data_IF_138604128954
#
_entry.id   IF_138604128954
#
_cell.length_a   1.000
_cell.length_b   1.000
_cell.length_c   1.000
_cell.angle_alpha   90.00
_cell.angle_beta   90.00
_cell.angle_gamma   90.00
#
_symmetry.space_group_name_H-M   'P 1'
#
loop_
_entity.id
_entity.type
_entity.pdbx_description
1 polymer ?
#
# COMPACT_ATOMS: atom_id res chain seq x y z
N UNK A 1 18.80 7.10 14.27
CA UNK A 1 17.35 7.97 14.26
C UNK A 1 16.43 8.28 12.89
N UNK A 2 17.70 8.37 11.53
CA UNK A 2 16.98 8.27 10.80
C UNK A 2 16.26 7.17 10.07
N UNK A 3 16.61 5.88 10.54
CA UNK A 3 15.08 4.65 10.21
C UNK A 3 14.02 4.32 10.88
N UNK A 4 14.70 4.96 12.22
CA UNK A 4 12.88 5.69 12.89
C UNK A 4 11.32 6.47 12.47
N UNK A 5 12.03 7.28 11.77
CA UNK A 5 11.22 8.41 11.06
C UNK A 5 11.08 7.58 9.76
N UNK A 6 11.55 6.77 8.92
CA UNK A 6 11.43 6.24 8.10
C UNK A 6 10.10 4.87 8.04
N UNK A 7 10.74 4.39 9.18
CA UNK A 7 9.38 3.15 10.02
C UNK A 7 8.36 3.71 10.48
N UNK A 8 8.07 5.24 10.70
CA UNK A 8 7.16 5.21 11.54
C UNK A 8 6.61 6.48 10.33
N UNK A 9 6.86 6.94 9.41
CA UNK A 9 6.34 7.04 8.00
C UNK A 9 5.85 6.26 7.38
N UNK A 10 6.09 4.50 6.82
CA UNK A 10 5.97 3.60 6.77
C UNK A 10 4.26 3.28 7.29
N UNK A 11 4.62 3.04 8.58
CA UNK A 11 3.36 2.81 9.47
C UNK A 11 2.30 3.37 9.87
N UNK A 12 2.40 4.24 9.23
CA UNK A 12 1.89 5.59 9.77
C UNK A 12 1.98 6.25 11.15
N UNK A 13 2.72 5.83 12.07
CA UNK A 13 2.44 6.50 13.47
C UNK A 13 4.05 6.06 13.82
N UNK A 14 3.98 6.66 15.16
CA UNK A 14 5.47 6.35 15.95
C UNK A 14 5.37 5.11 16.54
N UNK A 15 5.79 4.05 16.80
CA UNK A 15 5.90 2.54 17.68
C UNK A 15 7.01 2.86 18.49
N UNK A 16 7.15 2.60 19.56
CA UNK A 16 7.63 2.41 20.39
C UNK A 16 8.93 1.38 19.99
N UNK A 17 8.35 0.13 20.02
CA UNK A 17 8.94 -1.19 19.26
C UNK A 17 10.22 -0.92 18.63
N UNK A 18 10.13 0.32 17.86
CA UNK A 18 11.24 0.39 16.73
C UNK A 18 12.66 0.92 17.51
N UNK A 19 12.70 1.30 18.87
CA UNK A 19 13.83 1.47 19.43
C UNK A 19 14.43 0.05 19.64
N UNK A 20 14.21 -1.01 19.73
CA UNK A 20 14.96 -1.89 20.04
C UNK A 20 15.29 -2.46 18.35
N UNK A 21 15.23 -2.52 17.34
CA UNK A 21 15.82 -2.46 16.38
C UNK A 21 16.81 -2.10 15.88
N UNK A 22 18.14 -2.82 15.52
CA UNK A 22 19.06 -2.77 15.07
C UNK A 22 18.80 -1.95 13.62
N UNK A 23 20.05 -1.19 12.78
CA UNK A 23 19.79 -0.12 11.77
C UNK A 23 19.45 -1.29 10.33
N UNK A 24 20.34 -2.42 10.51
CA UNK A 24 20.25 -3.30 9.21
C UNK A 24 18.47 -4.48 9.95
N UNK A 25 18.14 -4.14 10.79
CA UNK A 25 16.50 -5.19 11.12
C UNK A 25 14.97 -3.91 10.93
N UNK A 26 16.12 -3.02 11.09
CA UNK A 26 14.88 -1.63 10.70
C UNK A 26 14.62 -1.37 8.95
N UNK A 27 15.99 -1.68 8.47
CA UNK A 27 16.01 -1.78 7.00
C UNK A 27 15.66 -3.03 6.19
N UNK A 28 15.46 -4.18 6.57
CA UNK A 28 14.67 -4.53 6.52
C UNK A 28 13.61 -5.06 6.83
N UNK A 29 12.57 -4.52 8.06
CA UNK A 29 11.25 -4.29 7.92
C UNK A 29 11.00 -3.04 6.96
N UNK A 30 11.61 -2.22 6.71
CA UNK A 30 11.16 -0.70 5.47
C UNK A 30 11.01 -2.17 4.55
N UNK A 31 11.51 -2.37 3.73
CA UNK A 31 11.92 -3.40 2.56
C UNK A 31 10.60 -4.12 2.65
N UNK A 32 10.34 -4.77 3.44
CA UNK A 32 9.43 -5.52 3.94
C UNK A 32 7.99 -5.24 3.71
N UNK A 33 8.12 -3.86 4.08
CA UNK A 33 6.14 -2.89 4.24
C UNK A 33 6.17 -2.49 3.07
N UNK A 34 7.41 -1.90 2.13
CA UNK A 34 7.10 -1.46 0.77
C UNK A 34 6.63 -2.43 0.31
N UNK A 35 7.22 -3.99 0.12
CA UNK A 35 6.81 -4.62 -0.35
C UNK A 35 5.43 -5.20 -0.54
N UNK A 36 4.91 -5.01 0.63
CA UNK A 36 3.39 -5.69 1.46
C UNK A 36 2.58 -4.09 0.76
N UNK A 37 2.58 -3.22 1.01
CA UNK A 37 2.05 -2.02 0.34
C UNK A 37 1.94 -2.14 -1.02
N UNK A 38 3.05 -1.95 -1.84
CA UNK A 38 2.98 -2.97 -3.39
C UNK A 38 1.75 -4.08 -4.23
N UNK A 39 2.21 -4.87 -3.22
CA UNK A 39 1.58 -5.79 -3.15
C UNK A 39 -0.34 -5.72 -2.66
N UNK A 40 -0.46 -4.90 -1.72
CA UNK A 40 -1.90 -4.83 -1.85
C UNK A 40 -2.44 -3.34 -2.36
N UNK A 41 -1.53 -2.81 -3.46
CA UNK A 41 -1.81 -2.11 -4.09
C UNK A 41 -2.51 -2.81 -5.52
N UNK A 42 -1.68 -3.61 -6.03
CA UNK A 42 -2.10 -4.64 -6.84
C UNK A 42 -2.66 -5.28 -6.62
N UNK A 43 -3.11 -5.82 -5.65
CA UNK A 43 -4.70 -6.81 -5.42
C UNK A 43 -5.90 -6.04 -5.79
N UNK A 44 -5.86 -4.84 -5.09
CA UNK A 44 -6.53 -3.61 -5.03
C UNK A 44 -6.95 -3.24 -6.37
N UNK A 45 -5.79 -3.18 -7.23
CA UNK A 45 -6.31 -2.97 -8.87
C UNK A 45 -6.85 -3.96 -9.45
N UNK A 46 -6.26 -4.90 -9.13
CA UNK A 46 -7.15 -6.35 -9.48
C UNK A 46 -8.81 -7.13 -9.06
N UNK A 47 -8.97 -6.36 -7.80
CA UNK A 47 -10.20 -6.57 -7.73
C UNK A 47 -11.03 -5.08 -8.26
N UNK A 48 -10.51 -4.38 -8.52
CA UNK A 48 -11.12 -2.81 -9.04
C UNK A 48 -11.11 -3.92 -10.38
N UNK A 49 -10.36 -3.89 -11.29
CA UNK A 49 -10.39 -4.68 -13.11
C UNK A 49 -11.61 -5.94 -12.83
N UNK A 50 -11.64 -6.68 -11.86
CA UNK A 50 -13.01 -7.70 -11.67
C UNK A 50 -13.98 -7.40 -11.47
N UNK A 51 -14.12 -6.49 -10.92
CA UNK A 51 -15.39 -5.71 -10.85
C UNK A 51 -16.12 -4.68 -11.62
N UNK A 52 -14.93 -4.35 -12.77
CA UNK A 52 -15.33 -3.46 -14.07
C UNK A 52 -15.53 -4.63 -14.73
N UNK A 53 -15.30 -5.55 -14.76
CA UNK A 53 -15.65 -6.40 -16.22
C UNK A 53 -17.19 -6.99 -16.18
N UNK A 54 -17.98 -6.83 -15.14
CA UNK A 54 -19.32 -7.06 -15.05
C UNK A 54 -20.15 -5.91 -15.58
N UNK A 55 -19.63 -4.69 -15.67
CA UNK A 55 -20.38 -3.37 -16.30
C UNK A 55 -19.97 -3.79 -18.27
N UNK A 56 -20.97 -2.95 -18.78
CA UNK A 56 -20.91 -3.22 -20.36
C UNK A 56 -19.88 -2.12 -20.50
N UNK A 57 -18.99 -2.56 -21.46
CA UNK A 57 -17.71 -1.66 -22.00
C UNK A 57 -17.81 -0.01 -22.14
N UNK A 58 -18.66 0.72 -22.50
CA UNK A 58 -18.37 1.93 -22.72
C UNK A 58 -18.80 2.25 -21.49
N UNK A 59 -19.31 1.56 -20.36
CA UNK A 59 -19.44 2.17 -18.91
C UNK A 59 -18.42 2.03 -18.15
N UNK A 60 -17.17 1.56 -18.30
CA UNK A 60 -16.28 0.75 -17.57
C UNK A 60 -14.99 2.55 -17.25
N UNK A 61 -15.19 3.21 -18.20
CA UNK A 61 -14.30 4.25 -17.44
C UNK A 61 -15.27 4.95 -16.73
N UNK A 62 -16.49 5.44 -16.83
CA UNK A 62 -17.18 6.19 -16.43
C UNK A 62 -17.51 5.40 -14.80
N UNK A 63 -17.65 4.23 -14.35
CA UNK A 63 -18.25 3.36 -13.21
C UNK A 63 -16.95 3.25 -12.60
N UNK A 64 -15.36 3.13 -13.27
CA UNK A 64 -13.69 3.55 -12.51
C UNK A 64 -14.04 4.65 -11.80
N UNK A 65 -14.05 5.56 -12.66
CA UNK A 65 -14.11 7.08 -12.11
C UNK A 65 -15.19 7.43 -10.76
N UNK A 66 -16.30 6.91 -11.18
CA UNK A 66 -17.71 7.35 -10.16
C UNK A 66 -17.06 6.61 -8.92
N UNK A 67 -16.93 5.33 -9.13
CA UNK A 67 -16.64 4.35 -7.62
C UNK A 67 -15.50 4.22 -7.32
N UNK A 68 -14.34 4.61 -7.35
CA UNK A 68 -12.96 4.16 -7.53
C UNK A 68 -12.15 5.69 -7.50
N UNK A 69 -12.83 6.90 -8.07
CA UNK A 69 -11.78 8.30 -7.87
C UNK A 69 -10.91 8.42 -8.86
N UNK A 70 -10.33 7.21 -9.61
CA UNK A 70 -9.43 7.26 -10.42
C UNK A 70 -9.70 7.32 -12.11
#
# INVERSE_FOLDING_TARGET
MEYRRALAREVGGEVHAFELLSEAEARELIELFQAAKANEARALRRAINAALTAMPAPLRKVSRKVLFGS
#
